data_IF_727081629449
#
_entry.id   IF_727081629449
#
_cell.length_a   1.000
_cell.length_b   1.000
_cell.length_c   1.000
_cell.angle_alpha   90.00
_cell.angle_beta   90.00
_cell.angle_gamma   90.00
#
_symmetry.space_group_name_H-M   'P 1'
#
loop_
_entity.id
_entity.type
_entity.pdbx_description
1 polymer ?
#
# COMPACT_ATOMS: atom_id res chain seq x y z
N UNK A 1 10.88 5.46 12.42
CA UNK A 1 11.01 7.45 11.77
C UNK A 1 9.72 7.57 12.32
N UNK A 2 8.20 6.85 13.04
CA UNK A 2 7.52 7.46 12.76
C UNK A 2 7.62 7.84 15.19
N UNK A 3 8.26 7.21 15.86
CA UNK A 3 8.29 7.13 16.88
C UNK A 3 9.53 8.62 17.49
N UNK A 4 10.13 8.72 16.62
CA UNK A 4 11.15 10.01 16.17
C UNK A 4 10.49 11.02 15.46
N UNK A 5 9.13 10.94 15.39
CA UNK A 5 8.62 12.03 14.71
C UNK A 5 8.70 12.32 13.29
N UNK A 6 9.49 11.50 12.53
CA UNK A 6 9.84 11.88 11.11
C UNK A 6 8.80 11.38 9.93
N UNK A 7 7.93 10.54 10.17
CA UNK A 7 7.35 9.99 9.82
C UNK A 7 5.60 9.62 9.98
N UNK A 8 4.59 9.80 9.20
CA UNK A 8 3.33 10.18 9.60
C UNK A 8 2.97 8.90 8.97
N UNK A 9 3.45 8.18 7.67
CA UNK A 9 3.45 6.63 7.80
C UNK A 9 4.07 6.14 7.48
N UNK A 10 4.48 4.59 7.98
CA UNK A 10 5.70 3.59 7.80
C UNK A 10 5.22 2.29 6.89
N UNK A 11 5.42 1.80 5.25
CA UNK A 11 5.07 0.80 5.25
C UNK A 11 6.50 -0.07 5.22
N UNK A 12 5.96 -1.12 5.56
CA UNK A 12 7.01 -2.54 5.41
C UNK A 12 7.11 -2.98 4.54
N UNK A 13 8.44 -3.01 3.57
CA UNK A 13 8.67 -3.45 2.45
C UNK A 13 9.43 -4.82 2.70
N UNK A 14 9.27 -6.04 1.67
CA UNK A 14 9.95 -7.22 1.60
C UNK A 14 10.70 -7.36 0.69
N UNK A 15 11.27 -6.11 0.10
CA UNK A 15 12.11 -5.64 -1.31
C UNK A 15 13.33 -4.74 -0.91
N UNK A 16 13.46 -4.53 0.61
CA UNK A 16 14.19 -3.44 1.12
C UNK A 16 15.12 -3.93 2.55
N UNK A 17 16.21 -3.76 2.21
CA UNK A 17 16.57 -3.70 3.65
C UNK A 17 17.65 -5.61 3.86
N UNK A 18 18.36 -6.21 4.49
CA UNK A 18 19.26 -7.24 5.24
C UNK A 18 18.50 -7.94 5.90
N UNK A 19 16.85 -7.98 6.24
CA UNK A 19 16.66 -8.87 6.85
C UNK A 19 16.23 -10.50 6.44
N UNK A 20 16.35 -10.99 7.00
CA UNK A 20 15.94 -12.64 6.42
C UNK A 20 14.61 -12.73 6.52
N UNK A 21 14.10 -13.03 4.54
CA UNK A 21 12.70 -13.10 3.96
C UNK A 21 12.87 -14.63 3.31
N UNK A 22 11.99 -15.21 3.00
CA UNK A 22 11.53 -16.05 2.14
C UNK A 22 11.25 -16.18 0.84
N UNK A 23 11.82 -16.16 0.18
CA UNK A 23 12.25 -16.66 -1.46
C UNK A 23 10.72 -16.75 -2.03
N UNK A 24 10.09 -15.75 -2.46
CA UNK A 24 8.66 -15.15 -3.35
C UNK A 24 8.63 -16.10 -4.73
N UNK A 25 7.86 -16.88 -5.19
CA UNK A 25 7.62 -17.32 -6.45
C UNK A 25 7.94 -15.80 -7.15
N UNK A 26 8.57 -16.27 -8.36
CA UNK A 26 9.17 -15.05 -9.36
C UNK A 26 8.03 -14.70 -10.14
N UNK A 27 6.79 -15.12 -10.48
CA UNK A 27 5.66 -14.52 -10.85
C UNK A 27 4.57 -13.52 -9.97
N UNK A 28 4.78 -14.24 -8.83
CA UNK A 28 4.19 -13.17 -8.01
C UNK A 28 5.27 -11.84 -7.68
N UNK A 29 6.55 -12.32 -7.75
CA UNK A 29 7.38 -11.21 -7.27
C UNK A 29 7.25 -10.18 -8.57
N UNK A 30 7.23 -10.62 -10.00
CA UNK A 30 7.09 -9.76 -11.03
C UNK A 30 5.41 -9.23 -10.87
N UNK A 31 4.41 -9.54 -10.52
CA UNK A 31 3.05 -9.10 -10.57
C UNK A 31 3.32 -8.07 -8.99
N UNK A 32 3.63 -8.35 -8.05
CA UNK A 32 3.74 -7.39 -7.14
C UNK A 32 4.45 -6.03 -7.40
N UNK A 33 5.88 -6.08 -7.95
CA UNK A 33 6.52 -5.00 -8.84
C UNK A 33 5.43 -4.23 -9.63
N UNK A 34 5.12 -5.06 -10.32
CA UNK A 34 4.32 -4.22 -11.21
C UNK A 34 3.20 -3.34 -10.88
N UNK A 35 1.83 -3.78 -10.22
CA UNK A 35 1.38 -3.44 -9.50
C UNK A 35 1.89 -1.84 -8.82
N UNK A 36 2.73 -1.94 -8.01
CA UNK A 36 3.91 -0.94 -7.08
C UNK A 36 4.04 0.35 -8.46
N UNK A 37 4.78 -0.35 -9.38
CA UNK A 37 4.89 0.20 -10.51
C UNK A 37 4.01 1.09 -10.77
N UNK A 38 2.71 0.57 -11.38
CA UNK A 38 1.33 1.07 -11.61
C UNK A 38 1.07 2.05 -10.40
N UNK A 39 1.31 2.02 -9.22
CA UNK A 39 0.64 2.83 -8.10
C UNK A 39 1.16 4.07 -8.32
N UNK A 40 2.73 3.72 -8.16
CA UNK A 40 3.53 4.99 -7.82
C UNK A 40 3.72 5.74 -9.03
N UNK A 41 3.28 5.32 -10.69
CA UNK A 41 2.59 6.62 -11.70
C UNK A 41 2.12 7.09 -11.22
N UNK A 42 0.53 7.01 -10.56
CA UNK A 42 -0.40 7.43 -10.35
C UNK A 42 -0.55 8.11 -8.90
N UNK A 43 0.31 7.75 -8.32
CA UNK A 43 0.29 8.37 -6.57
C UNK A 43 1.54 9.58 -6.55
N UNK A 44 2.68 9.52 -7.50
CA UNK A 44 3.55 9.95 -7.52
C UNK A 44 5.20 9.68 -6.16
N UNK A 45 4.36 8.36 -5.61
CA UNK A 45 5.34 8.21 -4.74
C UNK A 45 6.46 6.62 -5.40
N UNK A 46 7.28 6.23 -4.59
CA UNK A 46 8.51 5.77 -5.28
C UNK A 46 8.47 4.29 -4.03
N UNK A 47 7.42 3.80 -3.57
CA UNK A 47 7.75 2.53 -3.18
C UNK A 47 8.09 1.48 -3.68
N UNK A 48 8.48 0.41 -3.21
CA UNK A 48 9.29 -0.64 -3.64
C UNK A 48 8.08 -1.44 -3.18
N UNK A 49 7.53 -1.76 -2.40
CA UNK A 49 6.33 -3.03 -2.10
C UNK A 49 4.91 -1.93 -1.64
N UNK A 50 4.17 -1.58 -2.15
CA UNK A 50 3.12 -0.87 -2.14
C UNK A 50 1.75 -2.25 -1.39
N UNK A 51 1.87 -3.71 -2.22
CA UNK A 51 1.09 -4.53 -1.48
C UNK A 51 1.32 -5.04 -0.25
N UNK A 52 2.00 -4.65 0.66
CA UNK A 52 2.45 -5.37 1.62
C UNK A 52 1.63 -4.48 2.78
N UNK A 53 1.34 -5.57 3.81
CA UNK A 53 0.53 -5.67 5.19
C UNK A 53 0.79 -5.05 5.70
N UNK A 54 2.35 -4.25 5.52
CA UNK A 54 2.86 -4.19 7.25
C UNK A 54 2.25 -2.70 6.84
N UNK A 55 1.71 -2.12 7.11
CA UNK A 55 1.67 -0.19 7.24
C UNK A 55 1.44 0.32 8.63
N UNK A 56 2.75 1.25 9.34
CA UNK A 56 1.77 1.93 10.19
C UNK A 56 1.43 3.32 9.38
N UNK A 57 0.33 3.89 10.79
CA UNK A 57 -0.51 5.18 10.20
C UNK A 57 -0.84 5.57 11.00
N UNK A 58 -0.36 7.17 11.13
CA UNK A 58 -0.94 7.73 12.66
C UNK A 58 -2.49 7.81 12.83
N UNK A 59 -2.91 7.63 13.66
CA UNK A 59 -4.54 7.32 14.11
C UNK A 59 -5.35 8.50 13.52
N UNK A 60 -4.65 10.11 13.61
CA UNK A 60 -5.39 11.35 13.15
C UNK A 60 -6.08 11.05 11.31
N UNK A 61 -4.98 10.10 10.79
CA UNK A 61 -5.04 9.76 9.35
C UNK A 61 -5.81 8.88 9.07
N UNK A 62 -5.91 7.70 9.57
CA UNK A 62 -6.82 6.54 9.22
C UNK A 62 -7.59 6.60 9.92
N UNK A 63 -8.31 7.39 10.63
CA UNK A 63 -9.88 8.05 11.40
C UNK A 63 -10.53 8.88 10.40
N UNK A 64 -9.21 9.53 9.80
CA UNK A 64 -9.91 10.54 8.60
C UNK A 64 -10.35 10.28 7.41
N UNK A 65 -9.61 8.86 6.76
CA UNK A 65 -9.66 8.32 5.70
C UNK A 65 -11.06 7.73 5.28
N UNK A 66 -11.51 7.80 4.52
CA UNK A 66 -13.53 6.81 3.68
C UNK A 66 -12.66 5.50 2.86
N UNK A 67 -12.61 4.69 3.99
CA UNK A 67 -12.40 3.49 2.88
C UNK A 67 -13.20 2.48 2.37
N UNK A 68 -13.24 2.11 1.62
CA UNK A 68 -14.40 1.18 1.25
C UNK A 68 -14.16 -0.49 0.48
N UNK A 69 -12.79 -0.19 0.39
CA UNK A 69 -12.49 -1.73 -0.14
C UNK A 69 -12.20 -2.44 1.11
N UNK A 70 -12.01 -3.89 0.33
CA UNK A 70 -11.77 -5.40 1.43
C UNK A 70 -10.22 -6.17 0.53
N UNK A 71 -10.15 -7.10 1.45
CA UNK A 71 -8.83 -7.87 1.52
C UNK A 71 -8.00 -6.83 0.22
N UNK A 72 -7.47 -7.34 -1.00
CA UNK A 72 -6.34 -6.80 -2.02
C UNK A 72 -6.55 -5.51 -2.47
N UNK A 73 -7.51 -4.75 -2.57
CA UNK A 73 -7.96 -3.97 -3.09
C UNK A 73 -7.75 -2.62 -1.80
N UNK A 74 -7.83 -3.00 -0.69
CA UNK A 74 -7.41 -2.21 0.88
C UNK A 74 -6.35 -1.41 0.27
N UNK A 75 -5.08 -1.97 0.07
CA UNK A 75 -3.49 -2.20 0.12
C UNK A 75 -3.44 -0.31 -1.10
N UNK A 76 -4.20 -0.77 -1.72
CA UNK A 76 -4.31 -0.04 -3.00
C UNK A 76 -4.96 1.44 -3.00
N UNK A 77 -6.06 1.10 -2.30
CA UNK A 77 -6.80 2.34 -1.75
C UNK A 77 -6.42 3.21 -1.13
N UNK A 78 -5.47 2.52 0.37
CA UNK A 78 -5.40 3.12 1.24
C UNK A 78 -4.03 4.33 1.10
N UNK A 79 -3.38 3.34 0.02
CA UNK A 79 -2.02 4.47 -0.86
C UNK A 79 -2.67 5.15 -1.41
N UNK A 80 -3.26 5.33 -2.54
CA UNK A 80 -3.82 6.07 -3.06
C UNK A 80 -4.51 7.14 -2.59
N UNK A 81 -4.88 6.85 -1.17
CA UNK A 81 -5.42 8.25 -0.69
C UNK A 81 -4.57 8.83 0.42
N UNK A 82 -3.67 8.19 1.13
CA UNK A 82 -2.55 8.91 1.73
C UNK A 82 -2.13 9.68 0.69
N UNK A 83 -1.57 9.53 -0.51
CA UNK A 83 -0.73 10.69 -1.53
C UNK A 83 -1.42 11.46 -1.67
N UNK A 84 -2.85 11.87 -1.46
CA UNK A 84 -3.66 12.63 -1.51
C UNK A 84 -3.25 13.98 -0.61
N UNK A 85 -2.66 13.49 0.66
CA UNK A 85 -2.56 14.17 2.09
C UNK A 85 -1.55 15.29 1.59
N UNK A 86 -1.25 17.14 1.53
CA UNK A 86 -0.34 17.27 1.20
C UNK A 86 1.04 17.22 2.60
N UNK A 87 1.85 17.32 1.54
CA UNK A 87 3.26 17.15 2.80
C UNK A 87 3.22 15.90 3.69
N UNK A 88 2.48 14.98 3.15
CA UNK A 88 2.42 13.81 3.84
C UNK A 88 4.00 12.96 3.85
N UNK A 89 4.53 13.06 5.09
CA UNK A 89 5.94 12.01 5.06
C UNK A 89 5.76 10.51 5.37
N UNK A 90 6.42 9.53 4.51
CA UNK A 90 5.79 8.69 3.95
C UNK A 90 7.70 7.69 3.88
N UNK A 91 7.75 7.06 4.93
CA UNK A 91 8.76 6.28 4.89
C UNK A 91 8.78 4.62 4.56
N UNK A 92 9.90 3.53 4.06
CA UNK A 92 9.70 2.32 4.38
C UNK A 92 10.90 2.05 4.61
N UNK A 93 10.42 1.23 5.50
CA UNK A 93 11.62 0.13 6.16
C UNK A 93 11.63 -1.28 5.60
N UNK A 94 12.57 -2.06 5.82
CA UNK A 94 12.68 -3.42 5.29
C UNK A 94 12.24 -4.48 6.55
N UNK A 95 11.43 -5.78 6.08
CA UNK A 95 10.75 -6.31 6.90
C UNK A 95 11.45 -7.61 7.00
N UNK A 96 11.03 -8.59 7.88
CA UNK A 96 11.31 -10.10 8.24
C UNK A 96 10.10 -10.68 7.45
N UNK A 97 10.46 -11.29 6.37
CA UNK A 97 9.37 -11.84 5.82
C UNK A 97 8.92 -13.61 5.54
N UNK A 98 8.28 -14.08 6.16
CA UNK A 98 8.16 -15.32 6.23
C UNK A 98 6.22 -16.33 5.95
N UNK A 99 6.61 -15.86 4.38
CA UNK A 99 5.72 -15.94 3.50
C UNK A 99 4.83 -17.51 3.20
N UNK A 100 3.65 -17.46 3.47
CA UNK A 100 2.74 -18.59 3.25
C UNK A 100 3.01 -19.48 1.88
N UNK A 101 2.90 -20.63 2.17
CA UNK A 101 2.83 -21.34 0.61
C UNK A 101 1.46 -21.51 -0.02
N UNK A 102 0.84 -22.08 -1.18
CA UNK A 102 -0.17 -22.51 -1.32
C UNK A 102 -0.78 -23.77 -0.38
N UNK A 103 0.01 -24.30 -0.39
CA UNK A 103 -0.33 -25.22 0.91
C UNK A 103 -0.59 -25.32 2.23
N UNK A 104 -0.34 -23.85 2.87
CA UNK A 104 -0.16 -23.21 4.10
C UNK A 104 -1.07 -21.94 4.18
N UNK A 105 -1.92 -22.28 2.92
CA UNK A 105 -3.68 -21.58 2.89
C UNK A 105 -2.94 -20.19 2.08
N UNK A 106 -2.18 -19.95 1.20
CA UNK A 106 -1.85 -19.11 0.24
C UNK A 106 -3.48 -18.90 -0.37
N UNK A 107 -4.38 -17.64 -0.65
CA UNK A 107 -5.40 -17.83 -1.50
C UNK A 107 -5.24 -16.11 -2.69
N UNK A 108 -3.70 -16.22 -3.37
CA UNK A 108 -3.90 -14.91 -4.16
C UNK A 108 -3.88 -15.65 -5.22
N UNK A 109 -4.67 -14.65 -5.88
CA UNK A 109 -4.74 -15.40 -7.86
C UNK A 109 -4.84 -14.52 -8.73
N UNK A 110 -4.71 -14.71 -9.96
CA UNK A 110 -4.42 -13.77 -10.60
C UNK A 110 -6.13 -12.56 -11.14
N UNK A 111 -6.99 -13.11 -10.44
CA UNK A 111 -8.47 -11.91 -10.32
C UNK A 111 -8.06 -10.74 -9.62
N UNK A 112 -7.56 -11.42 -8.28
CA UNK A 112 -6.91 -10.15 -7.40
C UNK A 112 -5.78 -9.05 -7.81
N UNK A 113 -5.11 -9.71 -8.99
CA UNK A 113 -4.33 -8.47 -9.49
C UNK A 113 -4.89 -7.70 -10.32
N UNK A 114 -6.30 -8.47 -11.02
CA UNK A 114 -6.48 -7.43 -12.31
C UNK A 114 -7.32 -6.54 -11.13
N UNK A 115 -8.23 -6.52 -10.28
CA UNK A 115 -9.23 -5.92 -9.09
C UNK A 115 -7.77 -4.89 -8.33
N UNK A 116 -6.40 -5.43 -8.26
CA UNK A 116 -5.88 -4.04 -7.56
C UNK A 116 -5.86 -3.09 -8.75
N UNK A 117 -5.52 -3.55 -10.32
CA UNK A 117 -5.27 -2.50 -11.24
C UNK A 117 -6.96 -1.65 -11.37
N UNK A 118 -7.76 -2.26 -11.24
CA UNK A 118 -9.24 -1.59 -11.05
C UNK A 118 -8.96 -0.97 -10.16
N UNK A 119 -8.56 -1.17 -9.03
CA UNK A 119 -8.54 0.11 -7.70
C UNK A 119 -7.68 0.93 -7.96
N UNK A 120 -6.24 0.84 -8.69
CA UNK A 120 -5.73 1.72 -8.92
C UNK A 120 -6.32 2.98 -9.87
N UNK A 121 -7.06 2.78 -10.74
CA UNK A 121 -7.09 3.43 -11.87
C UNK A 121 -8.40 4.25 -10.87
N UNK A 122 -9.72 3.50 -10.32
CA UNK A 122 -10.55 4.04 -9.64
C UNK A 122 -9.89 5.28 -9.08
N UNK A 123 -9.03 4.62 -7.77
CA UNK A 123 -8.85 5.19 -6.51
C UNK A 123 -8.02 7.08 -7.23
N UNK A 124 -7.23 6.50 -8.04
CA UNK A 124 -6.33 7.36 -8.77
C UNK A 124 -6.69 8.58 -9.46
N UNK A 125 -7.82 8.23 -10.49
CA UNK A 125 -8.26 9.01 -11.14
C UNK A 125 -9.59 9.32 -11.12
N UNK A 126 -10.56 8.52 -10.68
CA UNK A 126 -11.93 8.68 -10.31
C UNK A 126 -12.78 8.78 -9.23
N UNK A 127 -12.02 9.04 -8.11
CA UNK A 127 -12.26 9.53 -6.82
C UNK A 127 -11.75 11.31 -6.39
N UNK A 128 -12.54 11.86 -6.25
CA UNK A 128 -13.09 12.91 -5.38
C UNK A 128 -12.77 13.12 -4.31
N UNK A 129 -11.76 13.98 -3.96
CA UNK A 129 -11.53 14.51 -2.74
C UNK A 129 -12.39 14.44 -1.26
N UNK A 130 -13.40 15.04 -1.53
CA UNK A 130 -14.79 15.04 -0.07
C UNK A 130 -15.13 13.20 -0.49
N UNK A 131 -14.87 12.15 -1.11
CA UNK A 131 -14.95 11.07 -1.18
C UNK A 131 -13.76 10.38 -0.18
N UNK A 132 -12.78 11.01 -0.21
CA UNK A 132 -11.41 10.54 0.29
C UNK A 132 -11.19 10.52 1.64
N UNK A 133 -11.66 11.59 2.33
CA UNK A 133 -11.96 11.93 3.70
C UNK A 133 -13.01 13.00 4.08
N UNK A 134 -13.01 11.82 5.72
CA UNK A 134 -14.15 12.49 6.10
C UNK A 134 -14.75 14.02 6.11
N UNK A 135 -13.18 14.65 7.02
CA UNK A 135 -13.32 16.09 6.91
C UNK A 135 -12.21 16.58 6.23
N UNK A 136 -12.61 17.16 4.83
CA UNK A 136 -11.56 17.40 4.30
C UNK A 136 -10.78 18.61 4.45
N UNK A 137 -11.08 19.29 5.37
CA UNK A 137 -10.49 20.68 5.79
C UNK A 137 -9.22 20.31 6.67
N UNK A 138 -9.15 19.02 7.44
CA UNK A 138 -8.24 18.53 8.18
C UNK A 138 -6.95 18.32 7.51
N UNK A 139 -6.94 18.56 6.42
CA UNK A 139 -5.51 18.55 4.98
C UNK A 139 -5.25 19.40 4.36
#
# INVERSE_FOLDING_TARGET
>A
PMLEGHADVVYGSRFMGHNPHRILFFWHSIGNKFLTFLSNIFTNLNLTDMETCYKLIKTSIIKNINLKEKRFGFEVEITAKISRIPQIRIYEVGISYYGRTYEEGKKINWKDGLRAIHCILKYNLFTRKNEVFKNPEQF
#
